data_IF_672108838625
#
_entry.id   IF_672108838625
#
_cell.length_a   1.000
_cell.length_b   1.000
_cell.length_c   1.000
_cell.angle_alpha   90.00
_cell.angle_beta   90.00
_cell.angle_gamma   90.00
#
_symmetry.space_group_name_H-M   'P 1'
#
loop_
_entity.id
_entity.type
_entity.pdbx_description
1 polymer ?
#
# COMPACT_ATOMS: atom_id res chain seq x y z
N UNK A 1 0.42 -12.24 -48.30
CA UNK A 1 0.72 -11.61 -46.64
C UNK A 1 1.27 -12.70 -45.82
N UNK A 2 2.47 -13.22 -45.22
CA UNK A 2 2.28 -13.93 -44.45
C UNK A 2 2.85 -13.72 -43.20
N UNK A 3 2.94 -12.19 -42.38
CA UNK A 3 3.03 -11.57 -41.49
C UNK A 3 1.56 -11.18 -40.70
N UNK A 4 0.36 -10.95 -41.88
CA UNK A 4 -0.79 -10.93 -41.11
C UNK A 4 -1.23 -11.73 -40.42
N UNK A 5 -1.29 -13.27 -41.22
CA UNK A 5 -1.71 -14.54 -41.02
C UNK A 5 -1.33 -15.44 -39.27
N UNK A 6 0.36 -15.06 -39.56
CA UNK A 6 0.90 -15.33 -37.99
C UNK A 6 0.28 -14.68 -37.07
N UNK A 7 -0.35 -13.20 -36.85
CA UNK A 7 -0.76 -12.19 -36.03
C UNK A 7 -2.07 -12.60 -35.51
N UNK A 8 -2.98 -13.36 -36.65
CA UNK A 8 -4.37 -13.44 -36.65
C UNK A 8 -4.42 -15.47 -36.10
N UNK A 9 -3.47 -16.00 -36.23
CA UNK A 9 -3.29 -17.18 -35.99
C UNK A 9 -2.78 -17.47 -34.63
N UNK A 10 -2.12 -16.69 -33.81
CA UNK A 10 -1.70 -16.13 -32.58
C UNK A 10 -2.90 -15.91 -31.75
N UNK A 11 -3.68 -14.87 -32.47
CA UNK A 11 -5.29 -14.30 -31.63
C UNK A 11 -6.34 -15.31 -31.64
N UNK A 12 -6.51 -16.67 -32.59
CA UNK A 12 -7.53 -17.20 -32.80
C UNK A 12 -7.87 -17.86 -31.51
N UNK A 13 -7.04 -18.62 -30.63
CA UNK A 13 -7.31 -18.88 -29.25
C UNK A 13 -8.11 -17.98 -28.43
N UNK A 14 -7.57 -16.69 -28.32
CA UNK A 14 -8.19 -15.42 -27.90
C UNK A 14 -9.46 -14.85 -28.11
N UNK A 15 -9.45 -15.26 -28.92
CA UNK A 15 -10.91 -14.79 -30.00
C UNK A 15 -11.96 -15.69 -30.30
N UNK A 16 -11.97 -17.47 -30.12
CA UNK A 16 -12.37 -18.21 -29.40
C UNK A 16 -12.96 -18.43 -28.10
N UNK A 17 -12.10 -18.05 -27.41
CA UNK A 17 -12.14 -17.84 -25.55
C UNK A 17 -12.77 -16.16 -25.30
N UNK A 18 -12.86 -15.46 -26.71
CA UNK A 18 -14.31 -14.17 -26.06
C UNK A 18 -13.15 -13.15 -25.51
N UNK A 19 -11.97 -13.34 -25.50
CA UNK A 19 -11.15 -12.22 -24.58
C UNK A 19 -10.12 -11.53 -25.44
N UNK A 20 -10.60 -11.10 -26.52
CA UNK A 20 -10.14 -10.16 -27.32
C UNK A 20 -11.08 -8.58 -27.39
N UNK A 21 -9.78 -8.01 -27.15
CA UNK A 21 -10.99 -6.20 -27.44
C UNK A 21 -11.19 -6.21 -28.45
N UNK A 22 -12.29 -5.25 -29.12
CA UNK A 22 -13.08 -5.16 -29.61
C UNK A 22 -11.74 -4.81 -31.07
N UNK A 23 -11.06 -4.30 -31.17
CA UNK A 23 -9.91 -3.88 -32.24
C UNK A 23 -9.58 -4.73 -32.99
N UNK A 24 -9.08 -5.73 -31.51
CA UNK A 24 -8.30 -7.39 -32.16
C UNK A 24 -9.51 -7.95 -32.70
N UNK A 25 -10.82 -8.38 -32.16
CA UNK A 25 -11.71 -8.85 -32.87
C UNK A 25 -12.31 -8.18 -33.74
N UNK A 26 -12.37 -7.34 -34.45
CA UNK A 26 -12.42 -7.42 -35.72
C UNK A 26 -11.57 -7.06 -37.09
N UNK A 27 -10.19 -7.47 -36.22
CA UNK A 27 -9.17 -7.78 -36.95
C UNK A 27 -9.18 -9.05 -37.49
N UNK A 28 -9.77 -9.85 -36.44
CA UNK A 28 -9.74 -11.37 -36.95
C UNK A 28 -11.12 -11.91 -37.68
N UNK A 29 -12.07 -10.81 -37.67
CA UNK A 29 -13.11 -11.39 -38.59
C UNK A 29 -12.66 -10.77 -39.81
N UNK A 30 -11.81 -9.53 -39.77
CA UNK A 30 -11.86 -9.23 -41.40
C UNK A 30 -10.66 -10.29 -41.96
N UNK A 31 -10.17 -10.55 -41.62
CA UNK A 31 -8.88 -11.63 -41.94
C UNK A 31 -9.23 -12.68 -42.02
N UNK A 32 -10.12 -13.12 -41.30
CA UNK A 32 -10.95 -14.68 -41.18
C UNK A 32 -12.29 -14.50 -42.75
N UNK A 33 -12.56 -13.49 -43.20
CA UNK A 33 -13.50 -13.32 -44.21
C UNK A 33 -12.47 -13.70 -45.79
N UNK A 34 -11.16 -12.90 -45.46
CA UNK A 34 -10.45 -12.53 -46.60
C UNK A 34 -9.45 -14.19 -46.92
N UNK A 35 -8.80 -14.76 -45.88
CA UNK A 35 -7.78 -15.98 -45.59
C UNK A 35 -8.37 -17.72 -45.14
N UNK A 36 -8.18 -18.09 -46.56
CA UNK A 36 -8.89 -19.46 -46.64
C UNK A 36 -8.24 -20.44 -45.60
N UNK A 37 -6.46 -20.27 -45.40
CA UNK A 37 -5.40 -21.04 -44.47
C UNK A 37 -5.79 -21.01 -42.85
N UNK A 38 -6.21 -19.23 -42.73
CA UNK A 38 -6.80 -19.17 -41.36
C UNK A 38 -8.68 -19.40 -41.07
N UNK A 39 -8.88 -19.70 -42.31
CA UNK A 39 -10.43 -20.29 -41.48
C UNK A 39 -10.47 -21.64 -41.16
N UNK A 40 -9.59 -22.23 -42.27
CA UNK A 40 -8.94 -23.40 -41.97
C UNK A 40 -8.69 -24.20 -40.57
N UNK A 41 -7.30 -23.26 -39.89
CA UNK A 41 -7.00 -23.38 -38.86
C UNK A 41 -8.02 -23.00 -37.44
N UNK A 42 -9.20 -22.07 -37.83
CA UNK A 42 -10.21 -22.08 -37.05
C UNK A 42 -11.44 -23.21 -37.21
N UNK A 43 -11.64 -23.44 -37.83
CA UNK A 43 -12.37 -24.44 -38.16
C UNK A 43 -11.66 -25.73 -37.40
N UNK A 44 -10.18 -26.06 -37.50
CA UNK A 44 -9.95 -27.05 -36.69
C UNK A 44 -9.92 -27.16 -35.25
N UNK A 45 -9.70 -25.85 -34.96
CA UNK A 45 -9.75 -25.27 -33.54
C UNK A 45 -11.49 -25.21 -32.82
N UNK A 46 -12.24 -24.87 -33.61
CA UNK A 46 -13.78 -25.00 -33.57
C UNK A 46 -14.52 -26.51 -33.57
N UNK A 47 -13.64 -27.43 -34.52
CA UNK A 47 -14.76 -28.32 -34.77
C UNK A 47 -15.38 -28.92 -36.17
N UNK A 48 -15.78 -27.40 -36.87
CA UNK A 48 -16.29 -27.59 -38.06
C UNK A 48 -15.21 -27.97 -39.03
N UNK A 49 -15.21 -28.83 -39.43
CA UNK A 49 -15.06 -29.51 -40.94
C UNK A 49 -15.96 -29.01 -41.84
N UNK A 50 -15.55 -29.03 -43.05
CA UNK A 50 -15.99 -28.49 -44.95
C UNK A 50 -15.49 -30.10 -44.84
N UNK A 51 -16.02 -30.73 -45.64
CA UNK A 51 -15.42 -31.92 -46.35
C UNK A 51 -14.58 -31.54 -47.62
N UNK A 52 -13.16 -31.45 -48.13
CA UNK A 52 -12.48 -30.97 -49.06
C UNK A 52 -13.57 -31.47 -50.92
N UNK A 53 -13.49 -30.66 -51.32
CA UNK A 53 -14.37 -31.03 -52.67
C UNK A 53 -13.04 -31.90 -53.25
N UNK A 54 -13.59 -32.94 -53.76
CA UNK A 54 -13.06 -33.31 -55.49
C UNK A 54 -12.70 -33.28 -56.18
N UNK A 55 -11.91 -33.50 -57.46
CA UNK A 55 -12.07 -33.26 -58.44
C UNK A 55 -12.75 -34.64 -59.33
N UNK A 56 -13.47 -34.38 -59.98
CA UNK A 56 -15.00 -35.76 -60.34
C UNK A 56 -13.74 -36.77 -61.65
N UNK A 57 -14.45 -37.95 -61.77
CA UNK A 57 -14.90 -38.13 -63.00
C UNK A 57 -15.53 -39.77 -62.58
N UNK A 58 -17.05 -39.65 -63.34
CA UNK A 58 -17.97 -40.70 -63.74
C UNK A 58 -17.79 -42.27 -63.21
N UNK A 59 -18.91 -43.19 -62.39
CA UNK A 59 -19.75 -43.45 -63.55
C UNK A 59 -20.83 -44.33 -62.53
N UNK A 60 -22.11 -44.21 -62.71
CA UNK A 60 -23.00 -44.66 -61.35
C UNK A 60 -23.47 -46.17 -61.94
N UNK A 61 -24.28 -46.63 -61.24
CA UNK A 61 -25.64 -46.66 -59.84
C UNK A 61 -25.42 -47.92 -59.24
N UNK A 62 -26.09 -47.07 -57.78
CA UNK A 62 -27.03 -47.71 -56.67
C UNK A 62 -27.42 -48.74 -56.68
N UNK A 63 -28.19 -50.15 -55.35
CA UNK A 63 -28.75 -49.02 -54.58
C UNK A 63 -28.16 -50.34 -53.01
N UNK A 64 -28.06 -49.59 -51.65
CA UNK A 64 -28.87 -50.65 -50.52
C UNK A 64 -29.44 -49.88 -49.28
N UNK A 65 -29.92 -49.11 -48.98
CA UNK A 65 -30.78 -49.22 -47.88
C UNK A 65 -30.15 -48.27 -46.29
N UNK A 66 -31.15 -47.45 -45.92
CA UNK A 66 -30.69 -46.98 -44.59
C UNK A 66 -30.66 -47.09 -43.76
N UNK A 67 -29.41 -46.22 -43.03
CA UNK A 67 -28.84 -46.63 -41.54
C UNK A 67 -29.32 -45.23 -40.73
N UNK A 68 -29.86 -45.13 -39.92
CA UNK A 68 -30.40 -43.91 -38.72
C UNK A 68 -29.15 -42.91 -38.35
N UNK A 69 -29.80 -41.86 -38.23
CA UNK A 69 -29.44 -40.28 -37.86
C UNK A 69 -29.19 -40.73 -36.76
N UNK A 70 -27.96 -39.15 -36.06
CA UNK A 70 -27.35 -38.67 -35.15
C UNK A 70 -27.08 -39.29 -33.74
N UNK A 71 -26.16 -38.95 -32.96
CA UNK A 71 -25.93 -39.03 -31.45
C UNK A 71 -25.21 -37.52 -31.76
N UNK A 72 -24.66 -36.79 -32.75
CA UNK A 72 -23.41 -35.96 -32.13
C UNK A 72 -23.69 -34.45 -31.71
N UNK A 73 -25.32 -33.76 -32.15
CA UNK A 73 -25.32 -32.69 -31.61
C UNK A 73 -25.20 -32.68 -29.57
N UNK A 74 -25.20 -33.25 -28.88
CA UNK A 74 -25.73 -33.82 -27.65
C UNK A 74 -24.57 -33.10 -26.84
N UNK A 75 -23.22 -33.31 -27.13
CA UNK A 75 -22.26 -33.72 -26.85
C UNK A 75 -21.30 -32.60 -26.60
N UNK A 76 -21.18 -31.20 -27.33
CA UNK A 76 -20.60 -30.46 -27.53
C UNK A 76 -21.72 -29.29 -26.56
N UNK A 77 -22.68 -29.21 -26.12
CA UNK A 77 -23.29 -28.43 -25.64
C UNK A 77 -23.14 -28.61 -24.26
N UNK A 78 -22.87 -29.87 -23.94
CA UNK A 78 -22.15 -30.32 -22.21
C UNK A 78 -21.35 -29.41 -22.03
N UNK A 79 -20.47 -29.96 -22.92
CA UNK A 79 -18.69 -29.55 -22.58
C UNK A 79 -18.29 -27.88 -22.15
N UNK A 80 -19.31 -27.35 -22.86
CA UNK A 80 -18.83 -25.43 -22.98
C UNK A 80 -19.57 -25.27 -21.45
N UNK A 81 -20.78 -26.16 -21.01
CA UNK A 81 -21.00 -25.47 -19.63
C UNK A 81 -20.77 -26.76 -18.41
N UNK A 82 -20.14 -27.49 -18.69
CA UNK A 82 -19.06 -27.97 -17.64
C UNK A 82 -17.61 -27.08 -17.73
N UNK A 83 -17.06 -26.70 -18.84
CA UNK A 83 -15.86 -25.87 -18.62
C UNK A 83 -16.13 -24.40 -18.00
N UNK A 84 -17.22 -23.70 -18.08
CA UNK A 84 -17.73 -22.60 -17.44
C UNK A 84 -18.10 -22.95 -15.62
N UNK A 85 -18.49 -23.89 -15.39
CA UNK A 85 -18.64 -24.39 -13.58
C UNK A 85 -17.15 -24.47 -12.89
N UNK A 86 -16.78 -25.27 -13.90
CA UNK A 86 -14.90 -25.81 -13.47
C UNK A 86 -14.49 -24.58 -13.50
N UNK A 87 -14.35 -23.68 -14.31
CA UNK A 87 -13.26 -22.50 -14.28
C UNK A 87 -14.21 -21.31 -13.40
N UNK A 88 -14.90 -21.55 -13.24
CA UNK A 88 -15.69 -20.55 -11.94
C UNK A 88 -15.08 -21.63 -10.35
N UNK A 89 -15.29 -22.45 -10.50
CA UNK A 89 -14.78 -23.52 -9.03
C UNK A 89 -12.99 -22.81 -8.81
N UNK A 90 -12.48 -23.09 -10.03
CA UNK A 90 -11.06 -22.69 -10.59
C UNK A 90 -10.42 -21.23 -10.35
N UNK A 91 -11.46 -19.91 -10.31
CA UNK A 91 -11.21 -18.80 -9.88
C UNK A 91 -11.89 -18.38 -8.53
N UNK A 92 -12.89 -19.15 -8.26
CA UNK A 92 -13.16 -19.06 -6.68
C UNK A 92 -11.96 -19.77 -5.70
N UNK A 93 -11.32 -20.95 -6.07
CA UNK A 93 -10.25 -21.51 -5.23
C UNK A 93 -8.94 -20.34 -5.32
N UNK A 94 -8.84 -19.60 -6.68
CA UNK A 94 -7.87 -18.98 -6.70
C UNK A 94 -7.90 -18.00 -5.73
N UNK A 95 -8.89 -17.07 -5.75
CA UNK A 95 -9.71 -15.78 -4.91
C UNK A 95 -9.33 -16.16 -3.38
N UNK A 96 -10.04 -18.03 -2.71
CA UNK A 96 -9.73 -17.93 -1.79
C UNK A 96 -8.22 -18.16 -1.59
N UNK A 97 -7.52 -18.72 -2.10
CA UNK A 97 -5.83 -18.54 -2.00
C UNK A 97 -5.41 -17.01 -2.25
N UNK A 98 -5.56 -16.30 -2.98
CA UNK A 98 -5.56 -14.77 -2.57
C UNK A 98 -5.63 -14.58 -1.38
N UNK A 99 -6.67 -14.54 -0.88
CA UNK A 99 -7.43 -14.11 0.31
C UNK A 99 -6.32 -14.80 1.30
N UNK A 100 -6.22 -15.83 1.49
CA UNK A 100 -6.08 -16.97 2.41
C UNK A 100 -4.14 -16.74 2.85
N UNK A 101 -3.55 -16.50 1.52
CA UNK A 101 -2.05 -16.27 1.99
C UNK A 101 -1.70 -15.50 2.49
N UNK A 102 -2.35 -13.93 2.18
CA UNK A 102 -2.09 -12.99 3.16
C UNK A 102 -2.24 -12.67 4.64
N UNK A 103 -3.41 -13.67 4.79
CA UNK A 103 -3.73 -14.04 5.87
C UNK A 103 -2.77 -14.41 6.94
N UNK A 104 -2.70 -15.25 6.29
CA UNK A 104 -1.51 -16.50 6.97
C UNK A 104 -0.16 -15.68 7.06
N UNK A 105 0.37 -15.03 6.00
CA UNK A 105 1.61 -14.23 6.41
C UNK A 105 1.46 -12.86 7.38
N UNK A 106 0.15 -12.26 7.26
CA UNK A 106 0.11 -11.39 8.36
C UNK A 106 0.30 -12.29 10.03
N UNK A 107 -0.53 -13.85 10.34
CA UNK A 107 -0.06 -14.24 10.88
C UNK A 107 1.39 -14.78 11.85
N UNK A 108 2.53 -14.91 10.68
CA UNK A 108 3.58 -15.01 10.98
C UNK A 108 4.18 -13.73 11.08
N UNK A 109 3.76 -12.36 10.57
CA UNK A 109 4.02 -11.30 11.04
C UNK A 109 4.10 -10.53 12.55
N UNK A 110 2.81 -11.13 12.92
CA UNK A 110 2.57 -10.96 14.28
C UNK A 110 3.30 -11.73 15.35
N UNK A 111 3.49 -13.58 15.18
CA UNK A 111 4.33 -13.98 15.66
C UNK A 111 5.96 -13.53 15.88
N UNK A 112 6.22 -13.50 14.84
CA UNK A 112 8.15 -12.97 14.63
C UNK A 112 7.79 -11.37 14.90
N UNK A 113 7.02 -10.70 15.01
CA UNK A 113 7.43 -8.89 14.94
C UNK A 113 7.70 -8.59 13.59
N UNK A 114 7.78 -8.76 12.79
CA UNK A 114 8.32 -8.31 11.75
C UNK A 114 7.64 -8.69 10.61
N UNK A 115 7.18 -7.23 9.91
CA UNK A 115 6.42 -6.91 9.02
C UNK A 115 4.95 -5.96 9.15
N UNK A 116 3.86 -6.59 8.25
CA UNK A 116 2.28 -5.99 8.57
C UNK A 116 1.78 -7.34 8.94
N UNK A 117 1.20 -6.50 10.15
CA UNK A 117 0.59 -8.09 10.95
C UNK A 117 -0.95 -7.38 11.46
N UNK A 118 -1.74 -8.34 12.44
CA UNK A 118 -3.18 -7.71 12.81
C UNK A 118 -3.38 -6.79 13.41
N UNK A 119 -2.23 -5.88 14.12
CA UNK A 119 -2.63 -5.01 15.49
C UNK A 119 -1.73 -3.97 14.65
N UNK A 120 -1.04 -3.74 13.14
CA UNK A 120 -0.50 -2.39 13.31
C UNK A 120 -0.77 -2.33 11.49
N UNK A 121 -1.83 -2.63 10.90
CA UNK A 121 -2.67 -2.01 9.95
C UNK A 121 -3.23 -0.55 10.44
N UNK A 122 -4.03 -0.31 11.49
CA UNK A 122 -3.99 1.25 11.54
C UNK A 122 -2.84 2.05 11.62
N UNK A 123 -2.05 1.69 12.12
CA UNK A 123 -0.38 2.28 12.60
C UNK A 123 -0.27 2.41 11.21
N UNK A 124 -0.48 1.40 10.40
CA UNK A 124 0.17 1.55 8.72
C UNK A 124 -0.67 2.29 8.00
N UNK A 125 -1.86 2.30 8.30
CA UNK A 125 -2.43 3.57 7.55
C UNK A 125 -2.67 5.49 7.93
N UNK A 126 -1.84 5.45 9.03
CA UNK A 126 -1.80 6.26 9.92
C UNK A 126 -0.19 7.01 9.42
N UNK A 127 0.75 6.26 8.87
CA UNK A 127 2.16 7.14 8.32
C UNK A 127 1.81 6.99 6.64
N UNK A 128 0.70 6.20 6.04
CA UNK A 128 0.33 6.26 4.70
C UNK A 128 -0.19 7.57 4.77
N UNK A 129 -1.24 8.03 5.25
CA UNK A 129 -2.23 8.84 5.28
C UNK A 129 -1.27 10.19 5.60
N UNK A 130 -0.08 10.75 6.60
CA UNK A 130 1.14 11.50 6.95
C UNK A 130 1.75 11.70 5.95
N UNK A 131 2.48 10.96 5.30
CA UNK A 131 2.97 10.73 4.34
C UNK A 131 2.54 11.02 3.05
N UNK A 132 1.42 10.85 2.46
CA UNK A 132 0.08 11.36 1.52
C UNK A 132 0.08 12.71 2.04
N UNK A 133 0.21 13.51 2.63
CA UNK A 133 -0.60 14.83 3.57
C UNK A 133 0.87 15.95 3.14
N UNK A 134 1.89 15.26 3.38
CA UNK A 134 3.51 15.74 3.50
C UNK A 134 3.79 15.55 2.05
N UNK A 135 3.69 14.67 1.24
CA UNK A 135 3.85 14.86 -0.31
C UNK A 135 2.82 15.63 -0.81
N UNK A 136 1.77 15.88 -0.97
CA UNK A 136 0.76 17.08 -1.10
C UNK A 136 1.05 18.82 -0.81
N UNK A 137 2.26 18.74 -0.15
CA UNK A 137 2.58 19.54 0.66
C UNK A 137 1.73 20.32 1.96
N UNK A 138 0.51 19.60 1.98
CA UNK A 138 -0.68 20.12 3.20
C UNK A 138 -0.10 19.73 4.33
N UNK A 139 0.68 20.20 4.55
CA UNK A 139 1.45 20.48 6.42
C UNK A 139 0.55 20.74 7.31
N UNK A 140 -0.73 21.33 6.96
CA UNK A 140 -1.44 21.61 8.35
C UNK A 140 -2.55 20.06 8.34
N UNK A 141 -2.50 19.48 6.91
CA UNK A 141 -3.58 18.57 6.54
C UNK A 141 -2.64 16.96 7.29
N UNK A 142 -1.22 17.31 7.34
CA UNK A 142 -0.13 15.99 8.04
C UNK A 142 0.30 16.23 9.66
N UNK A 143 -0.19 17.14 10.03
CA UNK A 143 -0.13 17.79 11.32
C UNK A 143 -1.55 16.99 12.41
N UNK A 144 -2.62 16.75 11.55
CA UNK A 144 -4.12 15.38 11.84
C UNK A 144 -3.73 14.42 12.33
N UNK A 145 -2.40 13.73 11.87
CA UNK A 145 -2.16 12.64 11.31
C UNK A 145 -0.73 12.05 12.45
N UNK A 146 -0.17 13.09 13.24
CA UNK A 146 0.71 13.14 14.56
C UNK A 146 0.17 13.03 15.69
N UNK A 147 0.62 12.63 16.48
CA UNK A 147 0.41 11.93 17.76
C UNK A 147 0.47 13.02 18.54
N UNK A 148 -0.39 14.14 18.70
CA UNK A 148 -0.96 15.49 19.40
C UNK A 148 -1.47 15.77 21.23
N UNK A 149 -2.07 14.34 21.33
CA UNK A 149 -2.71 13.90 22.20
C UNK A 149 -1.98 13.47 23.67
N UNK A 150 -1.20 12.55 23.47
CA UNK A 150 -0.12 12.15 24.30
C UNK A 150 0.84 13.48 24.43
N UNK A 151 1.20 14.07 23.43
CA UNK A 151 2.02 15.10 23.67
C UNK A 151 1.36 16.70 24.51
N UNK A 152 -0.17 17.06 24.29
CA UNK A 152 -1.05 17.84 25.08
C UNK A 152 -1.00 17.04 26.69
N UNK A 153 -0.93 15.83 26.97
CA UNK A 153 -0.92 15.63 28.07
C UNK A 153 0.43 15.96 29.05
N UNK A 154 1.45 16.06 28.11
CA UNK A 154 3.49 16.21 28.97
C UNK A 154 3.28 17.69 29.08
N UNK A 155 2.25 18.76 28.61
CA UNK A 155 2.04 19.79 28.55
C UNK A 155 0.90 20.13 29.67
N UNK A 156 0.27 19.33 30.04
CA UNK A 156 -0.36 19.53 31.22
C UNK A 156 -0.01 19.49 32.78
N UNK A 157 1.27 18.46 32.87
CA UNK A 157 2.20 18.23 33.86
C UNK A 157 2.61 19.80 34.21
N UNK A 158 2.56 21.01 33.38
CA UNK A 158 3.58 22.15 33.61
C UNK A 158 2.42 23.18 33.63
N UNK A 159 1.52 23.24 32.57
CA UNK A 159 1.04 24.19 32.28
C UNK A 159 -0.78 23.84 32.42
N UNK A 160 -1.26 25.07 32.76
CA UNK A 160 -2.56 25.08 33.58
C UNK A 160 -3.64 24.78 31.96
N UNK A 161 -5.00 24.44 32.07
CA UNK A 161 -5.97 24.44 30.79
C UNK A 161 -6.08 25.32 30.54
N UNK A 162 -6.40 26.81 30.93
CA UNK A 162 -6.21 28.09 30.75
C UNK A 162 -5.57 28.39 29.85
N UNK A 163 -3.77 28.18 30.04
CA UNK A 163 -2.41 28.73 29.23
C UNK A 163 -2.57 27.52 28.41
N UNK A 164 -3.18 26.37 27.87
CA UNK A 164 -3.28 25.41 27.20
C UNK A 164 -4.55 25.39 25.85
N UNK A 165 -5.20 26.39 26.41
CA UNK A 165 -6.42 27.15 25.37
C UNK A 165 -6.35 26.84 24.22
N UNK A 166 -5.15 27.49 23.75
CA UNK A 166 -4.75 27.42 22.38
C UNK A 166 -3.70 26.30 21.45
N UNK A 167 -3.56 25.71 22.54
CA UNK A 167 -2.80 24.36 22.12
C UNK A 167 -2.44 23.48 20.40
N UNK A 168 -3.58 23.20 20.56
CA UNK A 168 -3.97 22.55 19.14
C UNK A 168 -3.53 23.03 18.14
N UNK A 169 -3.65 24.74 18.20
CA UNK A 169 -3.26 25.73 17.07
C UNK A 169 -1.82 26.00 16.65
N UNK A 170 -1.34 26.00 17.85
CA UNK A 170 -0.05 26.50 18.14
C UNK A 170 0.72 25.18 18.05
N UNK A 171 0.66 24.32 18.36
CA UNK A 171 0.93 22.96 17.93
C UNK A 171 0.93 22.52 16.39
N UNK A 172 0.15 23.01 15.74
CA UNK A 172 -0.41 22.94 14.24
C UNK A 172 0.49 23.69 13.72
N UNK A 173 0.96 25.20 14.03
CA UNK A 173 1.88 26.32 13.37
C UNK A 173 3.21 25.69 13.20
N UNK A 174 3.49 25.29 14.77
CA UNK A 174 4.66 25.16 14.96
C UNK A 174 4.83 23.88 14.27
N UNK A 175 4.44 22.84 14.20
CA UNK A 175 4.98 21.59 13.18
C UNK A 175 4.83 22.31 11.64
N UNK A 176 3.84 22.89 11.14
CA UNK A 176 4.16 22.99 9.97
C UNK A 176 5.08 24.25 9.41
N UNK A 177 5.50 25.44 10.05
CA UNK A 177 7.25 25.56 10.60
C UNK A 177 8.18 25.18 10.02
N UNK A 178 8.13 23.35 11.29
CA UNK A 178 8.84 22.89 10.94
C UNK A 178 8.62 22.09 9.70
N UNK A 179 8.09 21.46 9.04
CA UNK A 179 8.17 21.20 7.84
C UNK A 179 7.87 21.67 6.90
N UNK A 180 8.15 23.15 6.89
CA UNK A 180 8.83 23.93 5.84
C UNK A 180 10.16 23.46 5.01
N UNK A 181 11.16 23.17 5.88
CA UNK A 181 12.00 22.35 5.73
C UNK A 181 12.04 21.39 4.37
N UNK A 182 10.75 20.72 4.22
CA UNK A 182 10.49 20.09 3.08
C UNK A 182 10.43 21.09 1.76
N UNK A 183 9.76 21.87 1.99
CA UNK A 183 9.68 22.87 0.58
C UNK A 183 10.65 23.11 0.52
N UNK A 184 11.73 23.97 1.65
CA UNK A 184 13.09 24.62 1.06
C UNK A 184 13.92 23.42 0.45
N UNK A 185 13.87 22.01 0.10
CA UNK A 185 14.36 20.96 0.10
C UNK A 185 14.07 20.02 -1.38
N UNK A 186 13.02 21.33 -1.98
CA UNK A 186 12.36 20.81 -3.22
C UNK A 186 10.83 19.96 -2.99
N UNK A 187 10.68 19.69 -1.65
CA UNK A 187 8.97 19.13 -1.74
C UNK A 187 9.57 17.37 -1.66
N UNK A 188 8.50 16.97 -0.63
CA UNK A 188 8.06 15.19 -0.91
C UNK A 188 7.70 15.05 -1.95
N UNK A 189 8.30 14.06 -3.30
CA UNK A 189 7.72 14.00 -4.83
C UNK A 189 7.59 12.65 -4.89
N UNK A 190 7.60 12.00 -3.82
CA UNK A 190 7.71 10.37 -3.69
C UNK A 190 7.58 10.07 -2.37
N UNK A 191 7.12 8.95 -2.33
CA UNK A 191 7.63 7.82 -0.71
C UNK A 191 6.94 6.25 -1.57
N UNK A 192 8.02 5.16 -0.76
CA UNK A 192 7.61 3.98 -1.31
C UNK A 192 8.10 3.48 0.10
N UNK A 193 6.60 1.92 0.51
CA UNK A 193 7.12 1.00 1.58
C UNK A 193 7.62 0.14 0.92
N UNK A 194 8.92 -0.43 1.31
CA UNK A 194 9.19 -2.06 1.09
C UNK A 194 8.51 -2.66 1.33
N UNK A 195 7.84 -3.78 0.67
CA UNK A 195 7.25 -4.91 1.30
C UNK A 195 8.44 -6.30 0.96
N UNK A 196 8.70 -6.48 2.50
CA UNK A 196 9.41 -7.47 2.60
C UNK A 196 10.94 -7.22 3.03
N UNK A 197 11.42 -6.97 3.54
CA UNK A 197 12.69 -7.24 3.84
C UNK A 197 12.48 -6.79 5.68
N UNK A 198 13.51 -7.69 6.29
CA UNK A 198 13.94 -7.60 7.66
C UNK A 198 13.87 -5.68 8.05
N UNK A 199 13.14 -5.99 9.24
CA UNK A 199 12.70 -4.01 9.62
C UNK A 199 12.11 -3.37 8.56
N UNK A 200 11.45 -3.65 7.32
CA UNK A 200 10.43 -2.79 7.37
C UNK A 200 9.07 -2.06 7.90
N UNK A 201 8.89 -3.46 9.05
CA UNK A 201 7.83 -3.16 10.17
C UNK A 201 7.90 -3.70 11.13
N UNK A 202 8.67 -3.31 12.27
CA UNK A 202 8.75 -3.95 13.60
C UNK A 202 7.82 -3.36 14.72
N UNK A 203 7.79 -4.01 15.59
CA UNK A 203 7.10 -3.47 16.95
C UNK A 203 8.58 -2.98 17.49
N UNK A 204 8.38 -2.01 17.70
CA UNK A 204 9.55 -1.20 18.14
C UNK A 204 9.86 -1.12 19.40
N UNK A 205 8.60 -1.48 19.72
CA UNK A 205 8.64 -1.90 21.96
C UNK A 205 8.04 -0.68 22.71
N UNK A 206 8.17 -0.76 24.03
CA UNK A 206 7.36 0.24 24.77
C UNK A 206 8.19 1.61 24.60
N UNK A 207 6.92 2.56 24.20
CA UNK A 207 8.01 4.08 24.15
C UNK A 207 8.37 4.42 25.44
N UNK A 208 8.42 6.10 25.82
CA UNK A 208 9.35 6.14 27.17
C UNK A 208 8.02 6.51 27.86
N UNK A 209 6.26 6.19 27.86
CA UNK A 209 5.44 6.45 28.51
C UNK A 209 4.78 5.46 28.95
N UNK A 210 5.43 3.90 28.05
CA UNK A 210 4.83 2.53 28.02
C UNK A 210 4.07 2.00 26.73
N UNK A 211 3.86 2.69 26.28
CA UNK A 211 2.76 2.59 24.75
C UNK A 211 3.74 1.77 23.94
N UNK A 212 2.43 0.87 23.40
CA UNK A 212 3.52 0.13 22.27
C UNK A 212 3.42 0.41 21.05
N UNK A 213 4.89 0.85 20.69
CA UNK A 213 5.02 1.96 19.13
C UNK A 213 4.89 0.83 18.06
N UNK A 214 4.65 1.16 16.36
CA UNK A 214 5.70 0.41 15.73
C UNK A 214 6.18 1.58 14.43
N UNK A 215 7.20 0.78 13.79
CA UNK A 215 8.27 1.48 13.52
C UNK A 215 7.89 0.88 11.54
N UNK A 216 7.69 1.84 10.66
CA UNK A 216 7.67 1.51 9.34
C UNK A 216 8.61 2.21 8.81
N UNK A 217 9.46 1.61 7.95
CA UNK A 217 10.35 2.31 6.96
C UNK A 217 10.20 2.44 5.27
N UNK A 218 10.38 3.70 4.86
CA UNK A 218 9.64 4.28 3.67
C UNK A 218 11.04 4.37 3.18
N UNK A 219 10.85 4.31 1.57
CA UNK A 219 12.13 5.95 1.04
C UNK A 219 11.15 6.13 0.03
N UNK A 220 11.53 8.16 1.05
CA UNK A 220 11.38 9.20 0.62
C UNK A 220 12.18 9.57 -0.61
N UNK A 221 11.57 10.59 -1.68
CA UNK A 221 12.11 11.12 -2.47
C UNK A 221 11.69 12.79 -2.14
N UNK A 222 12.82 13.54 -1.80
CA UNK A 222 13.14 15.02 -1.61
C UNK A 222 14.19 15.63 -2.64
N UNK A 223 13.33 16.74 -3.20
CA UNK A 223 14.61 17.23 -3.94
C UNK A 223 15.51 16.43 -5.00
N UNK A 224 14.50 15.75 -5.79
CA UNK A 224 15.52 14.10 -6.20
C UNK A 224 16.37 13.29 -6.12
N UNK A 225 16.42 12.92 -4.55
CA UNK A 225 17.23 12.33 -3.70
C UNK A 225 16.31 11.26 -3.42
N UNK A 226 16.90 9.92 -3.12
CA UNK A 226 16.01 9.17 -2.37
C UNK A 226 16.90 8.97 -0.94
N UNK A 227 15.80 9.33 0.56
CA UNK A 227 16.31 8.65 1.51
C UNK A 227 15.55 7.75 2.26
N UNK A 228 16.13 7.30 3.35
CA UNK A 228 14.99 6.22 4.01
C UNK A 228 14.86 7.07 5.31
N UNK A 229 13.49 6.72 5.47
CA UNK A 229 12.64 7.62 6.29
C UNK A 229 11.98 6.25 7.48
N UNK A 230 12.29 6.47 8.37
CA UNK A 230 11.74 5.70 9.61
C UNK A 230 10.35 6.44 10.33
N UNK A 231 9.39 5.77 10.50
CA UNK A 231 8.36 6.60 11.19
C UNK A 231 7.40 5.44 12.75
N UNK A 232 7.64 6.36 13.35
CA UNK A 232 7.36 5.85 14.77
C UNK A 232 5.70 5.73 14.77
N UNK A 233 5.15 5.27 15.21
CA UNK A 233 3.10 5.52 15.29
C UNK A 233 2.45 4.39 16.09
N UNK A 234 1.54 4.93 16.67
CA UNK A 234 1.18 5.09 18.18
C UNK A 234 -0.46 4.60 17.21
N UNK A 235 -1.32 4.00 18.26
CA UNK A 235 -2.91 4.61 18.05
C UNK A 235 -3.65 5.67 17.70
N UNK A 236 -2.59 6.82 18.11
CA UNK A 236 -2.53 8.14 18.52
C UNK A 236 -2.27 9.14 17.35
N UNK A 237 -0.77 8.52 17.04
CA UNK A 237 -0.45 9.01 15.31
C UNK A 237 1.01 8.70 15.08
N UNK A 238 0.77 9.54 14.37
CA UNK A 238 2.97 9.73 13.80
C UNK A 238 3.60 10.32 15.37
N UNK A 239 4.57 9.74 15.82
CA UNK A 239 5.18 10.04 17.10
C UNK A 239 6.34 11.09 16.08
N UNK A 240 6.94 10.13 15.56
CA UNK A 240 8.14 10.38 15.11
C UNK A 240 8.22 9.85 13.80
N UNK A 241 9.12 11.27 13.04
CA UNK A 241 9.29 10.59 11.76
C UNK A 241 11.11 11.06 10.99
N UNK A 242 11.91 9.72 11.32
CA UNK A 242 13.54 10.45 11.72
C UNK A 242 13.69 9.83 9.61
N UNK A 243 14.43 10.86 9.22
CA UNK A 243 15.34 10.58 8.10
C UNK A 243 16.25 10.52 8.11
N UNK A 244 17.03 9.31 7.39
CA UNK A 244 18.45 9.01 7.00
C UNK A 244 18.66 9.19 5.66
N UNK A 245 20.30 9.70 5.29
CA UNK A 245 20.90 9.60 4.39
C UNK A 245 21.96 9.04 4.28
N UNK A 246 22.88 8.69 5.71
CA UNK A 246 23.70 7.77 5.60
C UNK A 246 23.32 7.24 7.37
N UNK A 247 24.03 6.15 8.19
CA UNK A 247 24.44 6.27 9.44
C UNK A 247 24.42 7.48 10.53
N UNK A 248 25.27 8.18 9.89
CA UNK A 248 24.85 9.72 10.46
C UNK A 248 24.03 10.22 11.10
N UNK A 249 23.20 10.23 10.29
CA UNK A 249 21.96 10.69 10.30
C UNK A 249 21.49 11.53 8.85
N UNK A 250 20.36 12.17 8.77
CA UNK A 250 19.99 12.69 7.21
C UNK A 250 19.75 14.31 7.70
N UNK A 251 19.63 15.26 5.93
CA UNK A 251 19.41 16.55 6.60
C UNK A 251 18.46 17.36 7.77
N UNK A 252 19.46 18.25 8.51
CA UNK A 252 18.37 18.24 9.78
C UNK A 252 17.22 19.83 9.13
N UNK A 253 16.90 19.87 7.91
CA UNK A 253 15.80 20.44 7.84
C UNK A 253 14.39 19.42 7.55
N UNK A 254 14.68 18.00 7.02
CA UNK A 254 14.02 17.34 7.02
C UNK A 254 13.64 16.73 8.50
N UNK A 255 14.53 16.43 9.87
CA UNK A 255 14.42 15.91 10.63
C UNK A 255 13.88 17.15 11.82
N UNK A 256 13.28 18.35 11.53
CA UNK A 256 12.82 19.44 12.00
C UNK A 256 11.52 19.45 12.90
N UNK A 257 10.92 18.52 11.64
CA UNK A 257 9.29 17.75 11.86
C UNK A 257 9.61 16.88 13.40
N UNK A 258 10.85 16.33 13.89
CA UNK A 258 10.92 15.76 15.32
C UNK A 258 11.05 16.36 16.47
N UNK A 259 11.44 17.74 16.14
CA UNK A 259 11.65 18.62 17.26
C UNK A 259 10.74 20.02 17.61
N UNK A 260 9.36 19.91 16.89
CA UNK A 260 9.01 20.74 17.22
C UNK A 260 8.07 21.32 18.08
N UNK A 261 7.94 20.01 18.93
CA UNK A 261 6.93 19.74 20.25
C UNK A 261 8.25 20.30 21.44
N UNK A 262 9.81 20.21 21.31
CA UNK A 262 10.78 21.44 22.15
C UNK A 262 10.92 22.35 21.59
N UNK A 263 10.66 23.50 20.21
CA UNK A 263 10.21 24.56 20.25
C UNK A 263 9.13 24.89 20.96
N UNK A 264 7.69 24.24 20.78
CA UNK A 264 6.61 24.75 21.28
C UNK A 264 6.73 24.79 22.77
N UNK A 265 7.48 23.79 23.37
CA UNK A 265 7.61 23.73 25.00
C UNK A 265 8.52 25.26 25.35
N UNK A 266 9.52 25.30 24.70
CA UNK A 266 10.21 26.42 25.02
C UNK A 266 9.78 28.04 24.38
N UNK A 267 8.50 28.06 23.57
CA UNK A 267 7.72 29.41 23.66
C UNK A 267 6.46 29.02 24.76
N UNK A 268 6.42 28.32 25.07
CA UNK A 268 5.13 27.64 26.53
C UNK A 268 5.98 28.62 27.71
N UNK A 269 6.77 27.79 28.21
CA UNK A 269 8.07 28.51 28.84
C UNK A 269 7.59 29.94 28.88
N UNK A 270 8.76 30.37 27.75
CA UNK A 270 9.25 31.89 27.60
C UNK A 270 7.75 32.52 28.04
N UNK A 271 6.61 32.00 27.05
CA UNK A 271 4.67 32.92 27.77
C UNK A 271 4.57 32.69 28.91
N UNK A 272 5.00 31.51 30.23
CA UNK A 272 3.81 31.14 31.03
C UNK A 272 5.04 31.50 32.14
N UNK A 273 6.41 31.13 31.88
CA UNK A 273 7.63 30.81 33.25
C UNK A 273 7.19 31.94 34.18
N UNK A 274 7.02 31.48 35.12
CA UNK A 274 7.20 32.82 36.04
C UNK A 274 8.55 32.31 37.48
N UNK A 275 8.98 33.09 38.19
CA UNK A 275 9.79 32.95 39.49
C UNK A 275 8.78 31.77 40.60
N UNK A 276 7.68 32.02 40.71
CA UNK A 276 7.10 31.42 41.90
C UNK A 276 6.71 29.04 41.14
N UNK A 277 6.44 29.60 39.69
CA UNK A 277 6.38 28.18 39.47
C UNK A 277 8.17 27.43 38.98
N UNK A 278 8.83 27.80 38.79
CA UNK A 278 10.26 27.43 38.79
C UNK A 278 10.92 27.30 40.51
N UNK A 279 10.75 28.18 41.61
CA UNK A 279 10.62 28.07 42.78
C UNK A 279 9.49 26.53 43.08
N UNK A 280 8.40 26.54 43.08
CA UNK A 280 7.35 24.84 43.26
C UNK A 280 8.11 24.12 42.60
N UNK A 281 8.52 24.34 41.66
CA UNK A 281 9.29 22.49 40.83
C UNK A 281 10.66 22.43 41.33
N UNK A 282 10.95 23.59 41.38
CA UNK A 282 12.77 23.19 42.05
C UNK A 282 12.66 22.28 43.49
N UNK A 283 11.04 22.33 44.46
CA UNK A 283 10.80 22.01 45.79
C UNK A 283 10.49 20.75 45.40
N UNK A 284 9.64 20.65 44.33
CA UNK A 284 9.18 18.95 43.73
C UNK A 284 10.23 18.52 43.82
N UNK A 285 10.74 18.60 43.16
CA UNK A 285 11.92 17.77 42.48
C UNK A 285 12.44 17.48 44.06
N UNK A 286 13.33 18.55 45.05
CA UNK A 286 13.76 18.16 46.15
C UNK A 286 13.40 17.56 46.73
N UNK A 287 11.55 17.54 46.82
CA UNK A 287 10.96 16.81 48.03
C UNK A 287 11.15 15.50 47.38
N UNK A 288 11.29 15.18 46.39
CA UNK A 288 10.93 14.26 45.39
C UNK A 288 12.25 12.94 45.55
N UNK A 289 13.47 13.66 45.97
CA UNK A 289 14.65 13.39 45.70
C UNK A 289 15.18 13.05 47.22
N UNK A 290 14.25 13.91 47.89
CA UNK A 290 14.68 13.78 49.63
C UNK A 290 13.93 12.59 50.02
N UNK A 291 12.47 12.30 49.39
CA UNK A 291 11.66 10.76 49.77
C UNK A 291 12.08 9.52 48.94
N UNK A 292 12.97 9.49 47.51
CA UNK A 292 13.95 8.65 46.88
C UNK A 292 15.02 8.34 47.64
N UNK A 293 15.32 8.70 48.69
CA UNK A 293 16.91 8.46 49.22
C UNK A 293 18.07 8.81 48.02
N UNK A 294 17.81 9.48 47.21
CA UNK A 294 18.60 10.24 46.48
C UNK A 294 19.74 11.45 46.77
N UNK A 295 20.58 11.63 47.37
CA UNK A 295 21.28 12.76 47.86
C UNK A 295 21.45 13.56 46.45
N UNK A 296 20.75 14.75 46.50
CA UNK A 296 21.17 15.84 45.25
C UNK A 296 22.28 16.36 45.82
N UNK A 297 23.14 16.35 45.12
CA UNK A 297 23.77 17.11 45.65
C UNK A 297 24.16 18.41 45.28
N UNK A 298 24.78 19.38 46.24
CA UNK A 298 24.47 21.01 46.10
C UNK A 298 25.85 21.54 45.55
N UNK A 299 25.10 22.27 44.56
CA UNK A 299 25.54 23.16 43.52
C UNK A 299 26.75 23.71 44.43
#
# INVERSE_FOLDING_TARGET
MKNKCDIVQDLLPLYVDGCCTQSSRELVEEHLQECAACKQVFGEMTGDIPAPEEPQLEAEPVPAEPVPEEPEKKHEKTFRKGMKKIRRRWIASLIVVIILVPFVLMGIAQVTGDGLCYTNLHEFYLAHAFLGKMKAGDYEGAAKYVDRETRRGEFQERFTEEELANYDQDAIDTFVAAAQGYTEMGGLSGYRFHWGGYASAVVGGESFDGDTFYRFDFTITVGGKDYLASLEVTDNGVTNCSVYDNPMGGPQQLNAINVWEYTLWDEYEARYDNPEREAAYTAFVEQRAYESGLQVAPK
#
